data_IF_188376107509
#
_entry.id   IF_188376107509
#
_cell.length_a   1.000
_cell.length_b   1.000
_cell.length_c   1.000
_cell.angle_alpha   90.00
_cell.angle_beta   90.00
_cell.angle_gamma   90.00
#
_symmetry.space_group_name_H-M   'P 1'
#
loop_
_entity.id
_entity.type
_entity.pdbx_description
1 polymer ?
#
# COMPACT_ATOMS: atom_id res chain seq x y z
N UNK A 1 29.29 1.33 -31.97
CA UNK A 1 28.10 0.52 -30.73
C UNK A 1 29.30 0.69 -30.01
N UNK A 2 28.64 1.08 -28.90
CA UNK A 2 29.23 1.06 -27.15
C UNK A 2 28.93 -0.61 -27.11
N UNK A 3 30.23 -0.80 -26.11
CA UNK A 3 30.14 -2.48 -25.75
C UNK A 3 28.67 -3.02 -24.48
N UNK A 4 28.29 -3.98 -25.00
CA UNK A 4 27.21 -4.39 -24.11
C UNK A 4 27.28 -4.07 -22.59
N UNK A 5 28.48 -4.02 -21.69
CA UNK A 5 28.22 -3.44 -20.46
C UNK A 5 28.59 -2.12 -20.29
N UNK A 6 28.55 -1.30 -20.68
CA UNK A 6 28.34 0.56 -21.30
C UNK A 6 27.40 0.97 -21.11
N UNK A 7 27.16 1.81 -19.65
CA UNK A 7 26.21 2.62 -19.59
C UNK A 7 26.22 3.84 -20.12
N UNK A 8 24.86 4.04 -21.21
CA UNK A 8 24.40 5.74 -21.47
C UNK A 8 24.32 6.65 -20.43
N UNK A 9 24.57 7.72 -20.24
CA UNK A 9 24.32 8.73 -19.70
C UNK A 9 23.72 9.88 -19.94
N UNK A 10 22.24 9.77 -19.28
CA UNK A 10 20.65 10.59 -19.62
C UNK A 10 21.07 11.99 -18.76
N UNK A 11 20.97 12.77 -19.68
CA UNK A 11 21.46 14.44 -19.06
C UNK A 11 19.78 14.98 -19.34
N UNK A 12 18.91 14.50 -19.45
CA UNK A 12 17.29 14.95 -19.12
C UNK A 12 17.14 15.72 -20.33
N UNK A 13 17.15 15.68 -21.64
CA UNK A 13 17.08 16.53 -22.48
C UNK A 13 17.28 15.73 -24.47
N UNK A 14 18.00 14.77 -24.05
CA UNK A 14 18.51 14.79 -25.49
C UNK A 14 17.53 12.96 -25.83
N UNK A 15 17.70 13.02 -26.87
CA UNK A 15 16.70 11.37 -26.99
C UNK A 15 18.19 9.92 -26.81
N UNK A 16 17.94 9.11 -26.41
CA UNK A 16 18.76 8.36 -25.96
C UNK A 16 19.05 7.42 -27.25
N UNK A 17 20.09 7.04 -27.67
CA UNK A 17 20.42 6.06 -28.77
C UNK A 17 19.96 5.20 -29.32
N UNK A 18 18.84 4.65 -30.19
CA UNK A 18 18.57 3.31 -30.48
C UNK A 18 19.13 2.30 -30.09
N UNK A 19 20.67 1.97 -30.09
CA UNK A 19 21.45 0.78 -29.80
C UNK A 19 21.48 0.70 -27.97
N UNK A 20 21.45 1.52 -27.26
CA UNK A 20 21.35 1.61 -26.15
C UNK A 20 20.48 0.51 -24.96
N UNK A 21 20.79 -0.36 -24.23
CA UNK A 21 20.47 -1.23 -23.17
C UNK A 21 20.54 -0.68 -21.90
N UNK A 22 21.06 -0.17 -21.80
CA UNK A 22 21.32 0.48 -20.19
C UNK A 22 21.97 2.12 -19.91
N UNK A 23 21.34 2.36 -18.91
CA UNK A 23 20.80 3.77 -18.60
C UNK A 23 21.15 4.38 -17.37
N UNK A 24 21.92 5.16 -16.96
CA UNK A 24 22.18 5.71 -15.97
C UNK A 24 21.79 7.11 -15.84
N UNK A 25 20.65 7.63 -15.22
CA UNK A 25 20.47 9.04 -15.22
C UNK A 25 21.43 9.74 -14.18
N UNK A 26 22.11 11.01 -15.05
CA UNK A 26 23.20 12.16 -14.77
C UNK A 26 22.67 12.56 -13.85
N UNK A 27 23.84 13.13 -12.30
CA UNK A 27 23.60 13.44 -11.44
C UNK A 27 22.76 15.02 -11.45
N UNK A 28 22.65 15.86 -12.61
CA UNK A 28 22.34 16.93 -12.75
C UNK A 28 20.57 16.99 -12.82
N UNK A 29 20.14 15.52 -13.40
CA UNK A 29 18.71 15.05 -13.90
C UNK A 29 17.95 15.14 -12.45
N UNK A 30 17.05 15.91 -11.82
CA UNK A 30 16.38 16.18 -10.75
C UNK A 30 14.78 15.69 -10.78
N UNK A 31 14.07 15.25 -12.16
CA UNK A 31 13.30 14.75 -12.64
C UNK A 31 13.65 14.37 -14.00
N UNK A 32 12.80 12.77 -14.29
CA UNK A 32 12.90 12.59 -15.64
C UNK A 32 11.80 13.10 -16.57
N UNK A 33 12.09 13.24 -17.55
CA UNK A 33 11.08 14.64 -17.90
C UNK A 33 10.05 13.67 -18.92
N UNK A 34 8.69 14.24 -19.15
CA UNK A 34 8.14 13.41 -19.82
C UNK A 34 8.25 12.86 -21.08
N UNK A 35 7.98 11.74 -21.25
CA UNK A 35 7.93 10.96 -22.70
C UNK A 35 9.72 10.65 -22.80
N UNK A 36 10.71 11.21 -22.17
CA UNK A 36 12.03 10.90 -22.25
C UNK A 36 12.43 9.61 -22.92
N UNK A 37 11.98 9.00 -22.53
CA UNK A 37 12.42 7.19 -23.26
C UNK A 37 11.19 6.76 -24.21
N UNK A 38 9.94 7.67 -24.48
CA UNK A 38 9.07 7.17 -25.48
C UNK A 38 8.81 6.15 -26.27
N UNK A 39 8.72 5.04 -26.37
CA UNK A 39 8.55 4.03 -27.29
C UNK A 39 10.14 3.39 -27.42
N UNK A 40 10.97 3.13 -26.56
CA UNK A 40 11.93 2.82 -26.39
C UNK A 40 11.94 1.59 -26.79
N UNK A 41 12.17 0.88 -27.42
CA UNK A 41 12.44 -0.69 -27.57
C UNK A 41 13.65 -1.63 -27.12
N UNK A 42 14.25 -0.88 -26.60
CA UNK A 42 16.24 -1.42 -26.55
C UNK A 42 16.66 -1.30 -25.04
N UNK A 43 15.65 -0.69 -24.86
CA UNK A 43 16.47 -0.21 -22.98
C UNK A 43 15.62 -1.36 -22.05
N UNK A 44 17.05 -1.74 -21.68
CA UNK A 44 16.71 -3.22 -20.88
C UNK A 44 16.78 -2.09 -19.17
N UNK A 45 17.33 -1.78 -18.80
CA UNK A 45 18.06 -1.56 -17.56
C UNK A 45 17.70 0.69 -16.93
N UNK A 46 17.43 1.16 -16.17
CA UNK A 46 17.47 2.38 -16.03
C UNK A 46 18.01 2.65 -14.75
N UNK A 47 18.85 3.09 -14.52
CA UNK A 47 19.50 3.42 -12.65
C UNK A 47 19.17 4.79 -12.79
N UNK A 48 18.70 5.08 -11.74
CA UNK A 48 18.66 6.53 -11.02
C UNK A 48 19.44 6.86 -9.89
N UNK A 49 19.83 7.45 -9.75
CA UNK A 49 20.65 8.47 -8.71
C UNK A 49 19.16 8.59 -7.48
N UNK A 50 19.83 9.18 -6.22
CA UNK A 50 18.72 9.45 -5.22
C UNK A 50 17.94 10.93 -5.16
N UNK A 51 18.43 11.75 -5.90
CA UNK A 51 18.59 13.61 -6.31
C UNK A 51 16.79 13.27 -7.20
N UNK A 52 16.71 12.02 -8.21
CA UNK A 52 15.82 12.01 -9.08
C UNK A 52 14.38 11.75 -7.75
N UNK A 53 13.45 12.60 -7.90
CA UNK A 53 12.40 13.70 -7.66
C UNK A 53 10.88 12.94 -8.18
N UNK A 54 10.79 12.70 -9.19
CA UNK A 54 10.11 12.33 -9.89
C UNK A 54 9.91 11.78 -11.36
N UNK A 55 9.09 10.68 -12.09
CA UNK A 55 9.23 10.50 -13.17
C UNK A 55 8.29 10.91 -13.74
N UNK A 56 8.60 11.97 -14.92
CA UNK A 56 7.54 12.58 -15.86
C UNK A 56 6.55 11.43 -16.12
N UNK A 57 5.52 12.23 -16.92
CA UNK A 57 4.17 11.33 -17.62
C UNK A 57 4.66 10.66 -18.72
N UNK A 58 4.14 9.29 -19.55
CA UNK A 58 4.64 8.61 -20.36
C UNK A 58 6.07 8.21 -20.45
N UNK A 59 6.97 8.87 -19.20
CA UNK A 59 8.62 8.45 -19.79
C UNK A 59 9.07 7.45 -20.12
N UNK A 60 8.28 6.03 -20.02
CA UNK A 60 8.76 4.69 -20.18
C UNK A 60 7.87 4.38 -21.04
N UNK A 61 6.45 4.90 -21.84
CA UNK A 61 5.49 4.65 -22.75
C UNK A 61 5.77 3.41 -23.55
N UNK A 62 5.67 2.14 -23.33
CA UNK A 62 5.42 1.39 -24.12
C UNK A 62 7.00 0.78 -24.62
N UNK A 63 7.92 0.90 -23.28
CA UNK A 63 9.03 0.38 -23.29
C UNK A 63 8.66 -0.93 -22.89
N UNK A 64 9.06 -1.79 -24.28
CA UNK A 64 8.84 -3.41 -24.06
C UNK A 64 9.78 -4.01 -24.02
N UNK A 65 11.32 -3.71 -23.76
CA UNK A 65 12.40 -4.16 -23.62
C UNK A 65 12.86 -4.14 -21.69
N UNK A 66 12.29 -2.93 -21.24
CA UNK A 66 12.74 -2.55 -19.94
C UNK A 66 12.48 -3.79 -18.73
N UNK A 67 13.00 -4.43 -18.35
CA UNK A 67 13.37 -5.02 -17.50
C UNK A 67 13.26 -5.01 -16.03
N UNK A 68 14.73 -4.05 -15.89
CA UNK A 68 14.66 -3.80 -14.48
C UNK A 68 15.08 -1.82 -14.62
N UNK A 69 14.32 -1.16 -13.08
CA UNK A 69 14.16 -0.21 -12.59
C UNK A 69 14.96 0.51 -11.41
N UNK A 70 16.22 1.00 -11.16
CA UNK A 70 16.05 1.57 -9.65
C UNK A 70 15.99 2.91 -9.81
N UNK A 71 15.35 3.54 -8.49
CA UNK A 71 14.74 4.37 -8.39
C UNK A 71 14.01 4.69 -7.44
N UNK A 72 15.55 4.71 -6.08
CA UNK A 72 15.20 4.42 -4.49
C UNK A 72 14.45 5.92 -4.02
N UNK A 73 15.07 7.18 -5.07
CA UNK A 73 15.11 8.11 -4.64
C UNK A 73 13.62 8.86 -4.98
N UNK A 74 12.87 8.90 -5.86
CA UNK A 74 11.94 9.04 -6.74
C UNK A 74 10.54 8.95 -5.41
N UNK A 75 9.90 9.91 -5.40
CA UNK A 75 8.50 10.13 -4.58
C UNK A 75 7.35 10.39 -5.62
N UNK A 76 7.35 10.71 -7.27
CA UNK A 76 6.10 10.20 -7.76
C UNK A 76 6.57 9.51 -8.83
N UNK A 77 5.68 8.30 -9.42
CA UNK A 77 5.45 8.24 -10.95
C UNK A 77 4.69 8.37 -11.33
N UNK A 78 4.39 9.61 -12.16
CA UNK A 78 3.37 9.89 -12.84
C UNK A 78 2.40 9.14 -13.80
N UNK A 79 1.15 10.00 -14.57
CA UNK A 79 0.52 9.05 -14.99
C UNK A 79 1.14 8.28 -16.67
N UNK A 80 0.75 7.46 -16.85
CA UNK A 80 1.66 6.40 -17.88
C UNK A 80 2.50 6.37 -18.02
N UNK A 81 4.00 6.39 -17.04
CA UNK A 81 5.31 6.55 -17.24
C UNK A 81 5.57 5.19 -17.44
N UNK A 82 5.13 4.08 -16.69
CA UNK A 82 5.58 2.72 -17.32
C UNK A 82 4.50 2.09 -18.31
N UNK A 83 3.72 2.77 -18.88
CA UNK A 83 2.21 1.91 -19.16
C UNK A 83 3.11 1.00 -20.42
N UNK A 84 2.42 -0.03 -20.29
CA UNK A 84 2.60 -1.48 -21.38
C UNK A 84 4.53 -1.52 -21.34
N UNK A 85 5.17 -1.39 -20.23
CA UNK A 85 6.59 -1.89 -19.80
C UNK A 85 6.43 -3.27 -19.77
N UNK A 86 5.58 -4.52 -20.93
CA UNK A 86 5.32 -5.87 -20.94
C UNK A 86 6.69 -6.43 -19.94
N UNK A 87 7.64 -6.21 -20.12
CA UNK A 87 9.06 -7.51 -19.88
C UNK A 87 9.27 -6.82 -18.05
N UNK A 88 8.77 -5.28 -17.81
CA UNK A 88 9.65 -5.06 -16.81
C UNK A 88 8.71 -6.04 -15.51
N UNK A 89 10.24 -6.48 -14.93
CA UNK A 89 9.91 -7.56 -13.96
C UNK A 89 10.62 -7.08 -12.33
N UNK A 90 11.40 -5.79 -12.47
CA UNK A 90 12.17 -5.72 -11.18
C UNK A 90 12.05 -3.95 -10.92
N UNK A 91 11.36 -3.13 -10.19
CA UNK A 91 11.20 -2.17 -9.85
C UNK A 91 12.02 -2.15 -8.34
N UNK A 92 12.36 -0.94 -7.90
CA UNK A 92 13.51 -0.98 -6.78
C UNK A 92 12.90 0.52 -6.30
N UNK A 93 12.28 1.10 -6.04
CA UNK A 93 11.72 2.12 -5.42
C UNK A 93 11.09 1.99 -4.01
N UNK A 94 11.60 2.91 -3.05
CA UNK A 94 11.43 2.81 -1.95
C UNK A 94 10.99 3.85 -0.85
N UNK A 95 11.12 5.27 -1.43
CA UNK A 95 10.00 6.95 -1.12
C UNK A 95 9.14 7.02 -2.47
N UNK A 96 9.15 6.26 -2.82
CA UNK A 96 7.88 6.37 -3.71
C UNK A 96 6.39 6.14 -2.73
N UNK A 97 5.96 7.63 -3.12
CA UNK A 97 4.85 7.99 -2.47
C UNK A 97 3.41 8.59 -3.68
N UNK A 98 3.53 8.55 -4.48
CA UNK A 98 2.61 8.66 -5.42
C UNK A 98 2.71 7.53 -6.77
N UNK A 99 1.67 7.12 -7.35
CA UNK A 99 1.90 6.11 -8.38
C UNK A 99 0.51 6.94 -9.27
N UNK A 100 0.95 7.24 -10.03
CA UNK A 100 0.00 7.65 -10.76
C UNK A 100 -1.11 7.36 -11.90
N UNK A 101 -1.78 7.53 -12.53
CA UNK A 101 -2.96 7.03 -13.37
C UNK A 101 -2.18 6.03 -14.49
N UNK A 102 -2.78 4.81 -14.17
CA UNK A 102 -2.07 4.14 -15.45
C UNK A 102 -0.49 3.64 -15.60
N UNK A 103 -0.16 4.36 -14.21
CA UNK A 103 1.52 4.58 -14.38
C UNK A 103 2.49 3.22 -14.62
N UNK A 104 1.83 1.98 -13.95
CA UNK A 104 2.55 0.73 -14.51
C UNK A 104 1.48 -0.02 -15.55
N UNK A 105 0.28 0.29 -15.75
CA UNK A 105 -1.28 -0.90 -16.60
C UNK A 105 0.05 -1.36 -17.81
N UNK A 106 -0.24 -2.86 -17.36
CA UNK A 106 0.48 -3.92 -18.47
C UNK A 106 1.69 -4.27 -18.38
N UNK A 107 2.15 -3.88 -17.22
CA UNK A 107 3.95 -4.39 -17.20
C UNK A 107 3.22 -5.71 -16.42
N UNK A 108 3.18 -6.81 -17.64
CA UNK A 108 2.33 -7.88 -17.34
C UNK A 108 3.82 -8.96 -17.01
N UNK A 109 4.96 -8.75 -17.25
CA UNK A 109 6.09 -9.17 -15.97
C UNK A 109 6.70 -9.25 -14.78
N UNK A 110 5.67 -8.19 -14.27
CA UNK A 110 6.19 -7.46 -12.83
C UNK A 110 5.45 -8.14 -12.21
N UNK A 111 6.59 -9.06 -10.93
CA UNK A 111 6.24 -10.08 -10.42
C UNK A 111 5.87 -9.32 -8.86
N UNK A 112 6.68 -8.86 -7.91
CA UNK A 112 6.53 -7.76 -6.99
C UNK A 112 6.86 -6.28 -7.47
N UNK A 113 5.93 -5.62 -6.28
CA UNK A 113 6.50 -4.32 -6.42
C UNK A 113 6.37 -3.90 -4.43
N UNK A 114 7.07 -3.50 -3.70
CA UNK A 114 7.72 -2.94 -2.88
C UNK A 114 7.23 -0.95 -2.71
N UNK A 115 6.28 -1.27 -2.21
CA UNK A 115 5.72 0.98 -1.70
C UNK A 115 5.35 1.41 -0.08
N UNK A 116 6.62 1.21 0.42
CA UNK A 116 6.17 1.49 1.83
C UNK A 116 5.67 2.67 1.82
N UNK A 117 6.68 3.55 1.41
CA UNK A 117 5.98 5.16 1.57
C UNK A 117 4.99 5.15 0.61
N UNK A 118 4.05 4.61 -0.47
CA UNK A 118 2.82 5.02 -0.84
C UNK A 118 2.00 5.31 -0.37
N UNK A 119 1.05 6.76 -0.57
CA UNK A 119 0.38 7.60 0.10
C UNK A 119 -0.81 7.57 -0.73
N UNK A 120 -0.73 7.40 -2.04
CA UNK A 120 -2.04 7.70 -3.18
C UNK A 120 -1.61 6.70 -4.51
N UNK A 121 -2.31 5.98 -4.94
CA UNK A 121 -2.35 5.02 -5.91
C UNK A 121 -3.56 5.52 -6.50
N UNK A 122 -3.18 5.84 -8.06
CA UNK A 122 -4.02 6.64 -8.96
C UNK A 122 -4.90 5.41 -9.64
N UNK A 123 -6.15 5.68 -10.14
CA UNK A 123 -6.88 4.67 -10.59
C UNK A 123 -5.93 4.26 -11.82
N UNK A 124 -6.07 2.50 -12.28
CA UNK A 124 -5.65 1.49 -12.91
C UNK A 124 -4.01 1.52 -12.91
N UNK A 125 -3.70 2.09 -11.94
CA UNK A 125 -1.95 2.10 -11.47
C UNK A 125 -1.18 0.79 -11.96
N UNK A 126 -2.06 -0.27 -11.56
CA UNK A 126 -1.76 -1.81 -11.75
C UNK A 126 -2.08 -2.49 -12.64
N UNK A 127 -3.02 -2.05 -13.37
CA UNK A 127 -3.77 -2.52 -14.22
C UNK A 127 -3.33 -3.69 -15.12
N UNK A 128 -3.68 -5.10 -15.28
CA UNK A 128 -3.91 -6.05 -16.13
C UNK A 128 -2.11 -6.08 -15.84
N UNK A 129 -1.27 -5.80 -14.81
CA UNK A 129 0.05 -6.65 -14.00
C UNK A 129 -0.32 -8.12 -13.51
N UNK A 130 -0.85 -8.71 -14.80
CA UNK A 130 -1.56 -10.20 -14.88
C UNK A 130 -0.09 -11.51 -13.63
N UNK A 131 1.43 -10.97 -13.91
CA UNK A 131 2.25 -11.71 -13.03
C UNK A 131 2.08 -10.83 -11.86
N UNK A 132 1.79 -10.05 -11.24
CA UNK A 132 2.16 -9.36 -9.76
C UNK A 132 0.90 -10.35 -8.96
N UNK A 133 2.24 -11.35 -7.59
CA UNK A 133 1.46 -11.70 -7.26
C UNK A 133 1.42 -11.31 -5.68
N UNK A 134 2.19 -10.26 -5.54
CA UNK A 134 2.24 -9.27 -3.88
C UNK A 134 2.87 -7.56 -4.16
N UNK A 135 1.55 -7.20 -3.51
CA UNK A 135 2.07 -5.84 -2.96
C UNK A 135 2.45 -5.30 -1.73
N UNK A 136 3.14 -4.61 -1.13
CA UNK A 136 3.21 -4.18 -0.11
C UNK A 136 3.23 -2.64 0.12
N UNK A 137 1.90 -2.46 1.19
CA UNK A 137 2.10 -0.65 1.49
C UNK A 137 2.35 -1.01 2.32
N UNK A 138 2.54 0.60 2.70
CA UNK A 138 3.29 1.04 4.29
C UNK A 138 2.20 1.62 5.44
N UNK A 139 2.25 2.55 6.38
CA UNK A 139 1.26 2.88 7.44
C UNK A 139 0.52 4.40 6.66
N UNK A 140 1.20 4.66 6.21
CA UNK A 140 0.88 6.06 5.30
C UNK A 140 -0.21 6.25 4.09
N UNK A 141 -0.32 5.12 3.34
CA UNK A 141 -1.49 4.80 2.31
C UNK A 141 -2.46 5.44 2.89
N UNK A 142 -2.88 6.16 2.02
CA UNK A 142 -4.59 7.20 2.16
C UNK A 142 -5.39 6.58 1.40
N UNK A 143 -5.12 6.26 -0.12
CA UNK A 143 -6.11 5.81 -1.11
C UNK A 143 -5.76 4.97 -2.26
N UNK A 144 -6.26 4.62 -2.74
CA UNK A 144 -6.31 3.25 -3.47
C UNK A 144 -7.50 3.64 -5.07
N UNK A 145 -6.86 4.06 -6.04
CA UNK A 145 -8.28 4.51 -7.18
C UNK A 145 -8.76 3.23 -7.61
N UNK A 146 -10.22 3.87 -8.38
CA UNK A 146 -10.70 2.64 -9.13
C UNK A 146 -10.40 2.04 -9.96
N UNK A 147 -10.18 0.46 -9.95
CA UNK A 147 -9.74 -0.39 -10.70
C UNK A 147 -8.24 -0.32 -10.73
N UNK A 148 -7.39 -0.28 -9.60
CA UNK A 148 -6.41 0.15 -9.40
C UNK A 148 -5.19 -0.86 -9.89
N UNK A 149 -6.03 -2.58 -9.62
CA UNK A 149 -5.09 -3.81 -8.87
C UNK A 149 -6.45 -4.24 -10.39
N UNK A 150 -6.80 -3.79 -11.57
CA UNK A 150 -7.96 -4.46 -12.26
C UNK A 150 -6.85 -5.60 -13.23
N UNK A 151 -7.77 -6.89 -13.54
CA UNK A 151 -6.70 -7.70 -13.80
C UNK A 151 -5.12 -8.46 -13.85
N UNK A 152 -4.83 -8.07 -12.08
CA UNK A 152 -4.26 -8.86 -11.22
C UNK A 152 -3.68 -10.31 -10.92
N UNK A 153 -4.26 -11.20 -12.58
CA UNK A 153 -4.56 -12.23 -12.52
C UNK A 153 -4.22 -13.28 -10.96
N UNK A 154 -2.48 -12.81 -10.80
CA UNK A 154 -1.68 -13.49 -10.27
C UNK A 154 -1.71 -13.35 -9.05
N UNK A 155 -2.34 -11.61 -8.41
CA UNK A 155 -2.27 -11.57 -7.20
C UNK A 155 -2.82 -11.83 -5.88
N UNK A 156 -1.86 -12.56 -5.01
CA UNK A 156 -2.40 -13.82 -4.03
C UNK A 156 -2.49 -12.73 -2.60
N UNK A 157 -1.85 -11.87 -2.26
CA UNK A 157 -1.23 -10.97 -1.16
C UNK A 157 -1.49 -9.42 -1.56
N UNK A 158 -2.54 -8.84 -0.38
CA UNK A 158 -1.96 -7.58 -0.40
C UNK A 158 -1.30 -6.98 0.99
N UNK A 159 -0.97 -6.12 1.50
CA UNK A 159 -0.85 -5.16 2.47
C UNK A 159 -0.95 -3.75 2.42
N UNK A 160 -2.05 -3.62 3.53
CA UNK A 160 -2.62 -2.06 3.60
C UNK A 160 -2.90 -1.96 5.01
N UNK A 161 -3.00 -0.48 4.88
CA UNK A 161 -3.02 -0.19 6.67
C UNK A 161 -4.28 -0.18 6.81
N UNK A 162 -4.71 -0.53 8.40
CA UNK A 162 -6.33 -0.18 8.94
C UNK A 162 -6.54 0.94 9.23
N UNK A 163 -7.46 1.38 8.35
CA UNK A 163 -7.76 2.92 8.20
C UNK A 163 -9.20 2.73 7.26
N UNK A 164 -10.08 3.82 7.92
CA UNK A 164 -11.12 3.78 6.88
C UNK A 164 -11.46 4.47 6.02
N UNK A 165 -12.23 4.10 4.78
CA UNK A 165 -11.54 4.69 3.45
C UNK A 165 -10.35 4.57 2.47
N UNK A 166 -9.80 3.03 3.07
CA UNK A 166 -8.61 3.01 2.11
C UNK A 166 -9.30 2.35 0.85
N UNK A 167 -9.98 1.45 0.41
CA UNK A 167 -10.60 0.74 0.03
C UNK A 167 -12.12 1.67 -0.72
N UNK A 168 -12.16 2.29 -1.52
CA UNK A 168 -12.86 3.52 -1.73
C UNK A 168 -14.32 3.18 -2.95
N UNK A 169 -13.98 2.22 -3.95
CA UNK A 169 -14.53 1.27 -4.77
C UNK A 169 -14.24 -0.04 -4.93
N UNK A 170 -15.21 -0.56 -5.21
CA UNK A 170 -15.71 -1.81 -5.66
C UNK A 170 -15.18 -2.42 -6.38
N UNK A 171 -14.26 -2.21 -7.40
CA UNK A 171 -13.29 -2.89 -8.54
C UNK A 171 -12.31 -3.00 -8.28
N UNK A 172 -11.66 -2.42 -7.32
CA UNK A 172 -10.09 -2.16 -7.17
C UNK A 172 -9.08 -3.58 -7.54
N UNK A 173 -10.13 -4.50 -7.11
CA UNK A 173 -9.68 -6.30 -7.15
C UNK A 173 -10.49 -6.73 -7.99
N UNK A 174 -10.86 -6.74 -9.27
CA UNK A 174 -12.00 -7.11 -10.10
C UNK A 174 -10.83 -7.95 -11.22
N UNK A 175 -11.19 -9.13 -11.48
CA UNK A 175 -10.53 -9.70 -11.65
C UNK A 175 -9.34 -10.66 -10.97
N UNK A 176 -8.87 -10.30 -9.84
CA UNK A 176 -7.82 -10.48 -8.79
C UNK A 176 -8.29 -11.94 -8.38
N UNK A 177 -8.10 -13.49 -9.38
CA UNK A 177 -8.84 -15.02 -9.45
C UNK A 177 -7.97 -15.25 -8.03
N UNK A 178 -6.69 -15.06 -7.75
CA UNK A 178 -5.63 -15.51 -6.56
C UNK A 178 -5.47 -14.81 -5.71
N UNK A 179 -6.64 -13.25 -5.38
CA UNK A 179 -6.48 -13.10 -3.98
C UNK A 179 -7.27 -13.75 -2.82
N UNK A 180 -6.47 -14.14 -2.43
CA UNK A 180 -6.66 -15.08 -0.86
C UNK A 180 -6.54 -13.93 0.24
N UNK A 181 -5.57 -13.20 -0.06
CA UNK A 181 -5.25 -12.57 1.91
C UNK A 181 -5.14 -11.07 1.37
N UNK A 182 -5.75 -10.43 2.60
CA UNK A 182 -5.80 -9.10 2.82
C UNK A 182 -4.73 -9.13 4.10
N UNK A 183 -3.65 -8.76 3.98
CA UNK A 183 -2.49 -8.32 5.07
C UNK A 183 -3.02 -6.96 5.85
N UNK A 184 -2.97 -6.90 6.75
CA UNK A 184 -3.00 -5.36 7.51
C UNK A 184 -1.67 -4.91 7.72
N UNK A 185 -1.36 -3.35 7.20
CA UNK A 185 0.07 -2.89 8.30
C UNK A 185 0.03 -2.33 9.29
N UNK A 186 -0.26 -2.79 10.50
CA UNK A 186 -0.32 -1.72 11.79
C UNK A 186 1.06 -1.20 11.35
N UNK A 187 0.47 -0.10 12.10
CA UNK A 187 1.18 0.99 12.65
C UNK A 187 1.61 0.47 14.00
N UNK A 188 1.95 1.42 14.76
CA UNK A 188 2.19 0.71 16.02
C UNK A 188 1.12 0.72 16.84
N UNK A 189 0.13 1.85 16.34
CA UNK A 189 -1.04 1.89 17.08
C UNK A 189 -1.89 -0.03 17.48
N UNK A 190 -2.10 -0.15 16.23
CA UNK A 190 -2.91 -1.51 16.37
C UNK A 190 -2.20 -2.59 16.85
N UNK A 191 -0.54 -2.66 17.14
CA UNK A 191 -0.38 -4.12 18.05
C UNK A 191 -0.46 -3.86 19.14
N UNK A 192 -0.14 -2.54 19.69
CA UNK A 192 -0.05 -1.56 20.83
C UNK A 192 -1.72 -1.54 21.45
N UNK A 193 -2.23 -1.36 20.37
CA UNK A 193 -4.17 -1.82 21.04
C UNK A 193 -4.33 -3.25 21.29
N UNK A 194 -3.87 -4.03 20.45
CA UNK A 194 -4.15 -5.49 21.06
C UNK A 194 -3.51 -5.59 22.57
N UNK A 195 -1.65 -5.60 22.16
CA UNK A 195 -1.37 -5.95 23.47
C UNK A 195 -1.47 -4.90 24.77
N UNK A 196 -2.32 -3.93 24.58
CA UNK A 196 -2.77 -3.32 25.91
C UNK A 196 -4.34 -3.54 26.04
N UNK A 197 -5.24 -4.95 25.26
CA UNK A 197 -6.34 -5.04 25.87
C UNK A 197 -5.69 -6.11 27.02
N UNK A 198 -6.18 -6.02 28.70
CA UNK A 198 -6.18 -6.36 29.87
C UNK A 198 -6.69 -7.89 29.93
N UNK A 199 -8.07 -8.11 29.08
CA UNK A 199 -8.91 -8.95 29.05
C UNK A 199 -8.17 -9.93 27.99
N UNK A 200 -8.45 -11.33 28.05
CA UNK A 200 -7.73 -12.19 26.98
C UNK A 200 -8.66 -12.70 26.39
N UNK A 201 -10.22 -12.79 26.68
CA UNK A 201 -11.36 -12.74 25.43
C UNK A 201 -11.28 -11.43 25.00
N UNK A 202 -11.01 -10.31 24.79
CA UNK A 202 -11.04 -9.31 23.99
C UNK A 202 -9.98 -9.48 22.95
N UNK A 203 -8.59 -10.33 23.19
CA UNK A 203 -7.68 -9.69 22.58
C UNK A 203 -7.64 -11.08 21.50
N UNK A 204 -8.71 -12.29 21.87
CA UNK A 204 -8.88 -13.84 21.10
C UNK A 204 -9.58 -13.22 20.10
N UNK A 205 -10.80 -12.80 20.69
CA UNK A 205 -11.93 -11.97 19.52
C UNK A 205 -11.05 -11.07 18.45
N UNK A 206 -10.18 -10.42 18.76
CA UNK A 206 -9.51 -9.62 17.90
C UNK A 206 -8.63 -10.22 16.81
N UNK A 207 -8.03 -11.52 17.95
CA UNK A 207 -6.84 -11.98 16.45
C UNK A 207 -7.70 -12.62 15.70
N UNK A 208 -9.52 -13.32 16.23
CA UNK A 208 -9.83 -14.21 15.48
C UNK A 208 -10.53 -13.40 14.08
N UNK A 209 -11.20 -12.23 14.90
CA UNK A 209 -11.34 -11.13 13.39
C UNK A 209 -10.38 -10.78 12.51
N UNK A 210 -9.00 -10.75 12.69
CA UNK A 210 -8.08 -10.53 12.16
C UNK A 210 -7.81 -11.69 11.16
N UNK A 211 -7.86 -12.68 11.61
CA UNK A 211 -7.75 -14.02 10.68
C UNK A 211 -8.91 -14.40 9.60
N UNK A 212 -10.46 -13.85 10.43
CA UNK A 212 -11.01 -14.49 9.71
C UNK A 212 -11.48 -13.85 8.45
N UNK A 213 -11.04 -12.91 7.36
CA UNK A 213 -11.00 -12.56 6.24
C UNK A 213 -10.27 -13.15 5.14
N UNK A 214 -9.34 -14.32 5.81
CA UNK A 214 -8.45 -14.58 4.90
C UNK A 214 -9.05 -16.11 4.97
N UNK A 215 -9.91 -16.68 5.73
CA UNK A 215 -10.99 -17.66 5.28
C UNK A 215 -11.63 -17.58 4.50
N UNK A 216 -12.41 -16.32 4.46
CA UNK A 216 -13.88 -15.78 3.73
C UNK A 216 -13.45 -15.22 2.23
N UNK A 217 -11.89 -14.73 1.88
CA UNK A 217 -11.97 -13.92 1.15
C UNK A 217 -11.20 -14.79 -0.72
N UNK A 218 -10.61 -16.14 -0.15
CA UNK A 218 -10.86 -17.18 -1.04
C UNK A 218 -12.11 -17.23 -1.57
N UNK A 219 -13.41 -17.69 -0.90
CA UNK A 219 -14.53 -18.22 -1.53
C UNK A 219 -15.19 -16.92 -2.14
N UNK A 220 -14.71 -15.81 -2.07
CA UNK A 220 -15.40 -14.52 -2.78
C UNK A 220 -15.21 -14.62 -4.47
N UNK A 221 -15.81 -14.24 -5.54
CA UNK A 221 -15.77 -14.24 -7.28
C UNK A 221 -14.63 -13.31 -6.92
N UNK A 222 -14.06 -13.38 -7.52
CA UNK A 222 -13.14 -12.04 -7.95
C UNK A 222 -13.63 -10.90 -9.44
N UNK A 223 -14.88 -11.07 -9.32
CA UNK A 223 -15.76 -10.43 -10.74
C UNK A 223 -15.11 -10.60 -11.93
N UNK A 224 -16.50 -11.64 -12.51
CA UNK A 224 -16.03 -11.92 -14.01
C UNK A 224 -17.41 -11.04 -14.28
N UNK A 225 -16.85 -10.45 -15.61
CA UNK A 225 -17.64 -9.80 -16.81
C UNK A 225 -18.24 -8.24 -16.98
N UNK A 226 -19.08 -7.53 -17.33
CA UNK A 226 -19.34 -6.09 -17.39
C UNK A 226 -19.97 -5.85 -16.25
N UNK A 227 -21.14 -6.76 -15.25
CA UNK A 227 -21.96 -5.95 -14.60
C UNK A 227 -21.33 -6.79 -12.94
N UNK A 228 -20.40 -7.45 -13.02
CA UNK A 228 -19.31 -7.95 -11.67
C UNK A 228 -19.16 -7.36 -10.81
N UNK A 229 -19.26 -6.93 -9.68
CA UNK A 229 -19.37 -5.83 -8.43
C UNK A 229 -18.07 -6.64 -7.60
N UNK A 230 -16.57 -7.06 -8.21
CA UNK A 230 -15.83 -6.83 -7.40
C UNK A 230 -16.24 -7.07 -6.12
N UNK A 231 -16.06 -8.08 -5.61
CA UNK A 231 -17.37 -8.65 -4.22
C UNK A 231 -16.04 -8.71 -3.73
N UNK A 232 -14.68 -8.86 -3.22
CA UNK A 232 -13.19 -8.85 -2.96
C UNK A 232 -13.15 -7.57 -2.34
N UNK A 233 -13.51 -6.53 -2.76
CA UNK A 233 -13.10 -5.53 -2.19
C UNK A 233 -14.15 -4.81 -1.44
N UNK A 234 -15.45 -5.13 -1.75
CA UNK A 234 -16.45 -4.68 -0.48
C UNK A 234 -16.31 -5.58 0.35
N UNK A 235 -15.77 -7.23 0.24
CA UNK A 235 -15.40 -7.82 1.61
C UNK A 235 -14.81 -7.21 2.59
N UNK A 236 -13.51 -7.00 1.85
CA UNK A 236 -12.45 -6.37 2.75
C UNK A 236 -12.55 -5.18 2.90
N UNK A 237 -13.55 -3.81 2.64
CA UNK A 237 -13.95 -2.92 3.13
C UNK A 237 -15.29 -3.58 4.34
N UNK A 238 -16.07 -3.77 4.45
CA UNK A 238 -16.56 -4.75 5.69
C UNK A 238 -15.87 -4.59 6.37
N UNK A 239 -15.37 -5.80 6.15
CA UNK A 239 -14.40 -6.81 7.48
C UNK A 239 -13.28 -5.41 8.26
N UNK A 240 -12.77 -4.28 7.66
CA UNK A 240 -11.95 -3.29 8.08
C UNK A 240 -12.52 -2.10 9.29
N UNK A 241 -13.94 -2.31 8.26
CA UNK A 241 -15.02 -1.23 9.24
C UNK A 241 -15.35 -2.21 10.43
N UNK A 242 -15.51 -3.36 10.56
CA UNK A 242 -16.08 -3.98 11.47
C UNK A 242 -14.76 -4.29 12.50
N UNK A 243 -13.80 -4.40 11.70
CA UNK A 243 -12.15 -4.58 12.83
C UNK A 243 -12.26 -3.55 13.46
N UNK A 244 -12.49 -1.97 12.99
CA UNK A 244 -12.06 -0.65 13.30
C UNK A 244 -13.51 -0.30 14.18
N UNK A 245 -14.45 -1.02 14.19
CA UNK A 245 -15.54 -0.68 15.41
C UNK A 245 -15.75 -1.49 16.47
N UNK A 246 -15.20 -2.83 16.05
CA UNK A 246 -15.16 -3.87 17.77
C UNK A 246 -13.65 -2.87 18.08
N UNK A 247 -12.36 -2.44 17.67
CA UNK A 247 -11.42 -2.03 18.52
C UNK A 247 -11.85 -0.23 19.36
N UNK A 248 -13.23 0.66 18.60
CA UNK A 248 -13.82 1.34 19.20
C UNK A 248 -14.45 1.00 20.56
N UNK A 249 -15.04 -0.31 20.23
CA UNK A 249 -15.92 -0.36 21.57
C UNK A 249 -15.30 -1.31 22.42
N UNK A 250 -14.28 -1.74 22.19
CA UNK A 250 -13.33 -2.65 23.25
C UNK A 250 -12.71 -1.08 24.15
N UNK A 251 -12.21 -0.28 23.42
CA UNK A 251 -11.70 0.72 24.03
C UNK A 251 -12.74 1.39 25.09
N UNK A 252 -13.79 1.45 24.61
CA UNK A 252 -15.40 2.44 25.90
C UNK A 252 -15.40 1.11 26.34
N UNK A 253 -15.71 0.05 26.21
CA UNK A 253 -15.91 -0.82 27.38
C UNK A 253 -14.79 -0.79 28.62
N UNK A 254 -13.54 -1.04 28.20
CA UNK A 254 -12.20 -0.91 28.87
C UNK A 254 -11.83 0.49 29.53
N UNK A 255 -13.01 1.63 29.36
CA UNK A 255 -12.92 2.90 29.92
C UNK A 255 -13.70 2.25 30.89
N UNK A 256 -14.72 2.30 30.90
CA UNK A 256 -16.20 1.70 31.57
C UNK A 256 -15.54 1.26 32.96
N UNK A 257 -14.66 -0.05 32.70
CA UNK A 257 -14.50 -1.20 33.78
C UNK A 257 -13.31 -0.92 34.72
N UNK A 258 -12.42 0.51 34.08
CA UNK A 258 -11.60 1.52 34.80
C UNK A 258 -12.20 2.32 36.09
N UNK A 259 -13.19 3.12 35.37
CA UNK A 259 -13.89 3.85 36.38
C UNK A 259 -14.74 3.12 36.94
N UNK A 260 -15.80 1.99 36.81
CA UNK A 260 -15.98 1.16 37.66
C UNK A 260 -15.08 0.75 39.24
N UNK A 261 -14.27 0.28 38.70
CA UNK A 261 -12.76 -0.32 39.64
C UNK A 261 -12.53 0.80 40.41
N UNK A 262 -11.85 2.31 39.98
CA UNK A 262 -11.83 3.35 40.21
C UNK A 262 -13.05 3.76 41.55
N UNK A 263 -14.13 3.57 41.13
CA UNK A 263 -15.28 4.05 41.99
C UNK A 263 -15.50 3.18 43.08
N UNK A 264 -15.26 1.60 42.84
CA UNK A 264 -15.06 0.71 43.76
C UNK A 264 -14.26 0.68 44.92
N UNK A 265 -13.07 0.96 44.50
CA UNK A 265 -11.87 1.67 45.30
C UNK A 265 -11.92 2.97 45.84
N UNK A 266 -12.56 3.72 45.83
CA UNK A 266 -12.97 5.17 46.54
C UNK A 266 -14.13 4.49 47.34
N UNK A 267 -15.02 4.06 47.10
CA UNK A 267 -16.32 3.42 48.14
C UNK A 267 -15.46 2.33 49.40
N UNK A 268 -15.05 1.23 48.82
CA UNK A 268 -13.69 0.70 49.92
C UNK A 268 -12.45 1.31 50.65
N UNK A 269 -12.34 2.35 50.63
CA UNK A 269 -11.65 3.39 51.68
C UNK A 269 -11.32 4.40 51.29
N UNK A 270 -12.85 5.25 51.71
CA UNK A 270 -12.95 6.56 51.51
C UNK A 270 -11.56 7.93 51.78
N UNK A 271 -10.45 7.03 53.19
CA UNK A 271 -9.71 8.12 53.61
C UNK A 271 -8.04 6.80 53.45
N UNK A 272 -7.74 6.45 52.66
CA UNK A 272 -6.94 5.93 52.23
C UNK A 272 -5.67 6.48 51.17
N UNK A 273 -4.46 7.14 52.10
CA UNK A 273 -3.19 7.66 51.27
C UNK A 273 -3.26 6.94 50.10
N UNK A 274 -3.13 5.54 49.98
CA UNK A 274 -2.84 4.40 48.70
C UNK A 274 -3.39 4.69 47.88
N UNK A 275 -4.49 5.28 47.85
CA UNK A 275 -5.68 5.49 46.79
C UNK A 275 -5.48 6.27 45.77
N UNK A 276 -5.17 7.85 46.75
CA UNK A 276 -4.64 9.01 45.40
C UNK A 276 -3.17 8.80 44.82
N UNK A 277 -2.83 7.68 44.94
CA UNK A 277 -1.53 7.19 44.61
C UNK A 277 -2.01 5.98 43.28
N UNK A 278 -2.51 5.38 43.60
CA UNK A 278 -3.84 4.18 42.52
C UNK A 278 -4.57 4.88 41.04
N UNK A 279 -5.27 6.28 41.95
CA UNK A 279 -6.12 7.04 40.95
C UNK A 279 -5.76 7.10 39.73
N UNK A 280 -4.21 8.34 39.68
CA UNK A 280 -3.96 8.05 38.32
C UNK A 280 -3.43 7.70 37.59
N UNK A 281 -3.23 6.14 37.66
CA UNK A 281 -2.80 5.57 37.43
C UNK A 281 -3.82 4.44 36.62
N UNK A 282 -4.86 4.28 37.09
CA UNK A 282 -6.61 4.20 36.24
C UNK A 282 -7.20 4.42 35.27
N UNK A 283 -6.64 5.91 34.97
CA UNK A 283 -6.68 6.77 34.07
C UNK A 283 -5.80 6.75 32.56
N UNK A 284 -6.48 5.97 31.83
CA UNK A 284 -6.10 5.76 30.59
C UNK A 284 -5.28 6.86 29.95
N UNK A 285 -4.15 6.82 29.24
CA UNK A 285 -3.62 8.39 28.75
C UNK A 285 -4.34 8.76 27.64
N UNK A 286 -5.02 9.91 27.47
CA UNK A 286 -6.02 10.40 25.99
C UNK A 286 -5.23 9.90 25.04
N UNK A 287 -5.52 8.64 24.68
CA UNK A 287 -5.24 8.67 22.74
C UNK A 287 -6.30 8.89 22.23
N UNK A 288 -6.23 10.22 21.61
CA UNK A 288 -7.32 10.86 21.16
C UNK A 288 -6.89 9.88 19.38
N UNK A 289 -7.59 9.14 18.81
CA UNK A 289 -7.66 9.01 17.57
C UNK A 289 -8.23 10.11 17.13
N UNK A 290 -7.46 11.13 16.15
CA UNK A 290 -7.85 12.05 15.11
C UNK A 290 -8.30 11.62 14.22
N UNK A 291 -9.50 11.56 14.11
CA UNK A 291 -10.41 10.91 12.96
C UNK A 291 -11.78 11.04 13.43
N UNK A 292 -12.25 12.34 13.42
CA UNK A 292 -13.17 13.22 13.59
C UNK A 292 -14.03 13.59 12.28
N UNK A 293 -15.25 13.25 12.33
CA UNK A 293 -16.53 13.79 11.68
C UNK A 293 -16.92 12.98 10.21
#
# INVERSE_FOLDING_TARGET
MMAADEWYIYYGMEAVPPDVTRVRIDESVTVIPTSAFYENRNIEEVECHDRVKSVGGWAFYNCRSLRRVIMRGVKAVNGFAFYYCNALTDVECEKLEIIGRRAFLGCKSLTKINVPSAKIVESWAFASCTALTKVDFGKELESIGEMAFYECKSLERITIPLKDDIITHDNIFKECKKLERVDLVEGEILRDTIAALLLEEWRNDMNDKLGAINQILPTIPAGDGLFDVGGKAQTAQLWISSVLSTIVRYKAQHRRYLNEAATTLQLASPNDVVLENVLPFLKLPSYTFEGED
#
